data_IF_033659247281
#
_entry.id   IF_033659247281
#
_cell.length_a   1.000
_cell.length_b   1.000
_cell.length_c   1.000
_cell.angle_alpha   90.00
_cell.angle_beta   90.00
_cell.angle_gamma   90.00
#
_symmetry.space_group_name_H-M   'P 1'
#
loop_
_entity.id
_entity.type
_entity.pdbx_description
1 polymer ?
#
# COMPACT_ATOMS: atom_id res chain seq x y z
N UNK A 1 0.93 -9.43 -32.73
CA UNK A 1 1.44 -8.44 -31.43
C UNK A 1 -0.01 -8.31 -31.01
N UNK A 2 -1.26 -8.07 -30.99
CA UNK A 2 -3.02 -8.54 -30.62
C UNK A 2 -2.94 -9.80 -29.94
N UNK A 3 -2.95 -10.70 -29.83
CA UNK A 3 -3.14 -11.83 -29.79
C UNK A 3 -2.36 -12.07 -27.95
N UNK A 4 -1.28 -11.67 -27.87
CA UNK A 4 -0.64 -11.53 -26.57
C UNK A 4 -1.54 -10.59 -25.63
N UNK A 5 -1.90 -9.59 -26.14
CA UNK A 5 -2.69 -8.57 -25.03
C UNK A 5 -3.70 -9.20 -25.23
N UNK A 6 -4.90 -9.62 -25.63
CA UNK A 6 -6.21 -10.32 -25.56
C UNK A 6 -6.01 -11.79 -24.97
N UNK A 7 -4.68 -12.11 -25.04
CA UNK A 7 -4.97 -13.42 -23.74
C UNK A 7 -3.98 -13.07 -22.48
N UNK A 8 -3.44 -12.21 -22.06
CA UNK A 8 -3.15 -11.49 -20.89
C UNK A 8 -4.66 -11.01 -20.10
N UNK A 9 -5.38 -9.67 -21.36
CA UNK A 9 -6.56 -9.77 -20.73
C UNK A 9 -7.66 -10.92 -20.29
N UNK A 10 -7.56 -11.79 -21.09
CA UNK A 10 -8.55 -12.88 -20.47
C UNK A 10 -8.71 -13.85 -19.60
N UNK A 11 -7.31 -13.80 -19.50
CA UNK A 11 -6.65 -14.38 -17.87
C UNK A 11 -6.77 -13.17 -16.76
N UNK A 12 -6.59 -12.24 -17.02
CA UNK A 12 -5.88 -11.21 -15.61
C UNK A 12 -7.63 -10.71 -15.42
N UNK A 13 -8.66 -10.23 -16.42
CA UNK A 13 -10.45 -10.49 -16.29
C UNK A 13 -10.55 -10.81 -14.68
N UNK A 14 -11.01 -12.10 -15.30
CA UNK A 14 -11.18 -13.00 -13.93
C UNK A 14 -10.40 -12.81 -12.42
N UNK A 15 -9.26 -13.14 -12.69
CA UNK A 15 -8.48 -12.58 -11.50
C UNK A 15 -8.90 -11.47 -10.60
N UNK A 16 -9.36 -9.99 -11.54
CA UNK A 16 -9.91 -8.54 -11.25
C UNK A 16 -11.14 -8.80 -10.56
N UNK A 17 -11.81 -9.71 -10.79
CA UNK A 17 -13.36 -10.10 -10.25
C UNK A 17 -13.63 -10.35 -8.92
N UNK A 18 -12.48 -11.27 -8.29
CA UNK A 18 -12.05 -11.32 -7.10
C UNK A 18 -11.79 -10.79 -6.08
N UNK A 19 -12.88 -9.95 -4.99
CA UNK A 19 -12.46 -8.99 -4.03
C UNK A 19 -12.09 -9.77 -3.14
N UNK A 20 -12.02 -10.91 -2.57
CA UNK A 20 -11.71 -11.39 -1.03
C UNK A 20 -10.14 -11.51 -0.54
N UNK A 21 -10.25 -10.71 0.09
CA UNK A 21 -8.70 -10.18 1.42
C UNK A 21 -8.07 -11.48 1.50
N UNK A 22 -6.94 -11.42 1.23
CA UNK A 22 -6.03 -12.76 1.50
C UNK A 22 -5.29 -12.37 3.15
N UNK A 23 -5.48 -13.62 4.09
CA UNK A 23 -4.87 -14.09 5.31
C UNK A 23 -3.70 -14.16 4.84
N UNK A 24 -2.78 -13.04 5.85
CA UNK A 24 -1.28 -13.81 5.55
C UNK A 24 -1.09 -14.79 6.05
N UNK A 25 -0.90 -15.80 4.75
CA UNK A 25 -0.07 -17.61 5.12
C UNK A 25 1.40 -17.69 4.88
N UNK A 26 1.81 -18.97 5.30
CA UNK A 26 2.96 -19.06 5.80
C UNK A 26 4.44 -19.04 4.68
N UNK A 27 3.78 -18.66 3.19
CA UNK A 27 4.48 -19.09 2.02
C UNK A 27 4.94 -17.62 1.93
N UNK A 28 6.32 -17.32 2.00
CA UNK A 28 7.46 -16.36 1.89
C UNK A 28 7.46 -15.49 0.34
N UNK A 29 6.46 -16.01 -0.78
CA UNK A 29 6.64 -15.81 -1.59
C UNK A 29 6.18 -15.00 -2.42
N UNK A 30 4.66 -14.66 -1.51
CA UNK A 30 3.07 -13.77 -1.33
C UNK A 30 3.85 -12.58 -0.50
N UNK A 31 4.83 -12.70 0.22
CA UNK A 31 4.25 -11.63 1.47
C UNK A 31 5.08 -10.09 1.04
N UNK A 32 4.53 -9.28 -0.22
CA UNK A 32 5.63 -8.41 -0.17
C UNK A 32 4.36 -6.87 0.57
N UNK A 33 4.83 -6.15 1.52
CA UNK A 33 3.85 -5.28 2.52
C UNK A 33 4.04 -4.38 1.79
N UNK A 34 2.96 -3.25 2.05
CA UNK A 34 2.85 -1.82 1.65
C UNK A 34 2.63 -1.21 3.25
N UNK A 35 3.24 0.13 3.23
CA UNK A 35 2.97 1.44 4.12
C UNK A 35 1.91 1.91 3.64
N UNK A 36 0.87 2.55 3.61
CA UNK A 36 -0.29 3.12 3.24
C UNK A 36 -0.77 4.34 4.40
N UNK A 37 -0.39 5.79 3.48
CA UNK A 37 -0.62 7.12 4.02
C UNK A 37 -1.77 7.88 3.49
N UNK A 38 -2.83 7.67 3.29
CA UNK A 38 -4.28 8.18 3.14
C UNK A 38 -3.95 9.52 2.54
N UNK A 39 -4.95 10.50 1.73
CA UNK A 39 -4.93 11.57 1.74
C UNK A 39 -6.09 12.07 0.85
N UNK A 40 -6.76 13.10 1.29
CA UNK A 40 -7.63 13.90 0.26
C UNK A 40 -6.82 14.58 -1.22
N UNK A 41 -7.38 14.08 -2.68
CA UNK A 41 -6.79 15.08 -3.53
C UNK A 41 -6.92 16.41 -3.19
N UNK A 42 -7.48 17.15 -2.73
CA UNK A 42 -7.73 18.29 -2.44
C UNK A 42 -5.96 18.85 -2.14
N UNK A 43 -5.58 17.71 -1.21
CA UNK A 43 -4.61 18.06 -0.61
C UNK A 43 -3.05 17.72 -1.06
N UNK A 44 -2.94 17.54 -2.49
CA UNK A 44 -2.02 17.42 -2.84
C UNK A 44 -0.37 17.70 -2.74
N UNK A 45 -0.42 19.22 -2.36
CA UNK A 45 1.00 19.48 -1.95
C UNK A 45 1.07 18.58 -0.70
N UNK A 46 0.54 18.42 0.18
CA UNK A 46 0.95 17.64 1.44
C UNK A 46 1.06 16.57 1.37
N UNK A 47 0.37 15.64 0.52
CA UNK A 47 0.78 14.11 -0.50
C UNK A 47 2.41 14.14 -1.16
N UNK A 48 2.68 15.64 -1.46
CA UNK A 48 3.87 15.65 -2.08
C UNK A 48 5.01 16.05 -1.23
N UNK A 49 4.79 16.42 -0.50
CA UNK A 49 5.63 16.94 0.44
C UNK A 49 5.78 15.36 1.51
N UNK A 50 4.92 14.77 1.86
CA UNK A 50 5.37 13.49 2.53
C UNK A 50 6.27 12.30 1.64
N UNK A 51 5.45 12.27 0.16
CA UNK A 51 6.27 11.25 -0.48
C UNK A 51 7.64 11.89 -1.06
N UNK A 52 7.87 12.95 -0.73
CA UNK A 52 9.68 13.59 -1.13
C UNK A 52 10.36 13.03 0.18
N UNK A 53 10.09 13.43 1.79
CA UNK A 53 10.45 12.70 3.03
C UNK A 53 10.08 11.90 2.94
N UNK A 54 9.42 10.68 2.85
CA UNK A 54 9.70 9.52 2.63
C UNK A 54 10.61 8.47 1.57
N UNK A 55 11.05 9.69 0.21
CA UNK A 55 11.88 8.83 -0.34
C UNK A 55 13.09 8.99 0.07
N UNK A 56 13.39 10.24 0.25
CA UNK A 56 14.76 10.82 1.53
C UNK A 56 14.90 9.74 2.44
N UNK A 57 14.19 8.83 3.22
CA UNK A 57 14.26 8.35 4.21
C UNK A 57 14.21 6.63 3.95
N UNK A 58 14.29 6.45 2.99
CA UNK A 58 14.19 5.27 1.84
C UNK A 58 15.97 5.47 1.48
N UNK A 59 16.13 7.03 0.99
CA UNK A 59 17.55 6.97 0.07
C UNK A 59 18.65 6.52 1.42
N UNK A 60 18.36 7.39 2.58
CA UNK A 60 19.16 7.87 3.72
C UNK A 60 19.31 6.38 4.73
N UNK A 61 18.55 5.29 4.54
CA UNK A 61 18.94 4.36 4.99
C UNK A 61 18.92 3.13 3.93
N UNK A 62 19.08 3.69 3.37
CA UNK A 62 19.91 2.76 2.50
C UNK A 62 18.82 1.30 1.93
N UNK A 63 17.34 1.93 2.23
CA UNK A 63 16.62 0.97 1.81
C UNK A 63 16.50 0.81 0.29
N UNK A 64 15.46 -0.24 -0.50
CA UNK A 64 15.29 -0.77 -2.01
C UNK A 64 14.17 -0.36 -2.28
N UNK A 65 13.43 -0.20 -1.02
CA UNK A 65 11.79 0.32 -0.79
C UNK A 65 11.48 1.56 -2.09
N UNK A 66 10.07 1.16 -2.72
CA UNK A 66 10.01 2.53 -3.75
C UNK A 66 8.69 3.10 -2.97
N UNK A 67 8.43 4.70 -3.35
CA UNK A 67 7.41 5.15 -3.00
C UNK A 67 6.52 5.76 -4.17
N UNK A 68 5.41 5.76 -3.73
CA UNK A 68 4.66 5.96 -5.18
C UNK A 68 3.69 7.20 -4.42
N UNK A 69 2.76 7.33 -5.30
CA UNK A 69 1.35 8.41 -5.05
C UNK A 69 0.46 7.99 -5.94
N UNK A 70 -0.50 6.90 -5.07
CA UNK A 70 -1.99 7.08 -6.05
C UNK A 70 -2.84 7.08 -6.52
N UNK A 71 -3.40 7.52 -7.28
CA UNK A 71 -4.76 7.95 -7.23
C UNK A 71 -5.91 6.38 -7.28
N UNK A 72 -6.79 6.85 -5.85
CA UNK A 72 -7.20 6.12 -4.94
C UNK A 72 -8.71 5.92 -5.97
N UNK A 73 -9.85 7.27 -5.74
CA UNK A 73 -10.77 7.47 -6.18
C UNK A 73 -11.04 8.88 -6.76
N UNK A 74 -11.76 9.53 -6.89
CA UNK A 74 -12.14 10.88 -7.03
C UNK A 74 -11.89 12.04 -6.40
N UNK A 75 -11.56 12.02 -4.98
CA UNK A 75 -11.86 12.44 -3.75
C UNK A 75 -10.16 12.00 -3.37
N UNK A 76 -9.83 10.91 -3.00
CA UNK A 76 -8.82 10.44 -2.70
C UNK A 76 -7.56 9.81 -3.64
N UNK A 77 -6.27 9.78 -2.58
CA UNK A 77 -5.08 9.33 -3.32
C UNK A 77 -4.10 8.79 -1.63
N UNK A 78 -3.30 7.88 -2.18
CA UNK A 78 -2.25 7.31 -1.32
C UNK A 78 -1.12 7.99 -1.47
N UNK A 79 -0.19 7.99 -0.49
CA UNK A 79 0.73 8.09 -1.03
C UNK A 79 1.70 6.31 -0.53
N UNK A 80 2.14 5.97 -0.73
CA UNK A 80 2.55 4.34 -0.74
C UNK A 80 4.06 3.88 -0.26
N UNK A 81 4.51 3.28 0.56
CA UNK A 81 5.92 2.66 0.54
C UNK A 81 5.62 1.02 0.08
N UNK A 82 6.72 0.75 -0.75
CA UNK A 82 6.04 -0.68 -1.42
C UNK A 82 7.64 -1.25 -0.89
N UNK A 83 7.27 -2.93 -1.02
CA UNK A 83 8.46 -3.70 -1.22
C UNK A 83 8.83 -4.32 0.40
N UNK A 84 8.20 -4.06 1.31
CA UNK A 84 8.29 -4.35 2.43
C UNK A 84 8.85 -6.31 2.50
N UNK A 85 9.24 -6.94 2.88
CA UNK A 85 9.17 -8.22 3.11
C UNK A 85 8.26 -9.24 4.20
N UNK A 86 7.98 -8.38 5.11
CA UNK A 86 7.24 -8.90 5.91
C UNK A 86 6.23 -7.52 6.70
N UNK A 87 5.59 -7.84 7.66
CA UNK A 87 4.87 -7.31 8.17
C UNK A 87 5.21 -6.17 9.29
N UNK A 88 5.94 -7.29 9.88
CA UNK A 88 7.03 -6.59 11.07
C UNK A 88 8.02 -5.44 10.30
N UNK A 89 8.60 -6.02 8.90
CA UNK A 89 9.17 -4.64 8.82
C UNK A 89 8.85 -3.72 8.44
N UNK A 90 7.43 -3.60 7.86
CA UNK A 90 6.68 -2.40 7.47
C UNK A 90 6.59 -1.82 8.89
N UNK A 91 6.00 -2.11 9.57
CA UNK A 91 5.45 -1.84 11.16
C UNK A 91 6.85 -1.38 11.72
N UNK A 92 7.85 -2.06 11.90
CA UNK A 92 8.89 -1.22 11.96
C UNK A 92 9.75 -0.46 11.94
N UNK A 93 9.28 -0.07 10.06
CA UNK A 93 9.77 1.22 9.33
C UNK A 93 8.83 2.47 9.69
N UNK A 94 7.52 2.06 10.22
CA UNK A 94 6.34 2.92 11.09
C UNK A 94 6.80 3.37 11.95
N UNK A 95 7.25 2.88 13.03
CA UNK A 95 7.50 3.09 14.04
C UNK A 95 9.13 3.88 14.20
N UNK A 96 9.90 3.93 13.54
CA UNK A 96 11.23 4.37 13.08
C UNK A 96 10.91 6.15 12.65
N UNK A 97 9.90 5.84 11.58
CA UNK A 97 9.13 7.41 10.95
C UNK A 97 8.54 7.92 11.96
N UNK A 98 8.26 7.36 13.29
CA UNK A 98 7.18 8.48 14.43
C UNK A 98 8.12 8.83 15.35
N UNK A 99 9.13 8.02 15.67
CA UNK A 99 10.23 8.33 16.52
C UNK A 99 11.81 9.14 16.26
N UNK A 100 11.86 8.69 15.01
CA UNK A 100 13.22 9.46 14.18
C UNK A 100 13.18 10.73 13.83
N UNK A 101 13.66 11.77 14.37
CA UNK A 101 13.91 13.21 14.61
C UNK A 101 13.72 13.66 13.36
N UNK A 102 15.00 12.88 12.21
CA UNK A 102 14.98 13.46 10.82
C UNK A 102 13.80 12.98 10.16
N UNK A 103 13.61 12.10 10.13
CA UNK A 103 11.95 11.57 9.10
C UNK A 103 10.68 11.50 10.09
N UNK A 104 10.35 11.92 11.01
CA UNK A 104 9.07 12.13 11.75
C UNK A 104 8.27 12.59 11.32
N UNK A 105 7.15 11.10 10.94
CA UNK A 105 5.89 11.66 10.30
C UNK A 105 5.18 10.88 11.43
N UNK A 106 4.06 12.36 12.17
CA UNK A 106 3.16 11.77 12.14
C UNK A 106 1.58 11.91 11.65
N UNK A 107 1.39 10.80 10.67
CA UNK A 107 0.16 10.66 10.27
C UNK A 107 -0.55 9.44 10.08
N UNK A 108 -1.74 9.29 10.13
CA UNK A 108 -2.32 8.28 9.78
C UNK A 108 -2.20 7.28 9.02
N UNK A 109 -1.61 6.05 9.06
CA UNK A 109 -1.49 4.70 8.13
C UNK A 109 -1.48 3.34 8.58
N UNK A 110 -1.39 2.69 7.31
CA UNK A 110 -1.95 1.54 7.83
C UNK A 110 -0.83 0.57 6.85
N UNK A 111 -0.40 -0.77 7.62
CA UNK A 111 0.50 -1.65 6.87
C UNK A 111 -0.60 -2.72 6.01
N UNK A 112 -0.09 -3.22 4.75
CA UNK A 112 -1.09 -3.99 3.87
C UNK A 112 -0.53 -4.98 3.40
N UNK A 113 -0.93 -6.14 2.72
CA UNK A 113 -0.55 -7.15 2.10
C UNK A 113 -0.45 -6.73 0.38
N UNK A 114 0.28 -6.71 -0.84
CA UNK A 114 0.15 -6.08 -2.23
C UNK A 114 -1.04 -6.83 -2.88
N UNK A 115 -1.13 -7.69 -2.23
CA UNK A 115 -2.35 -9.03 -2.70
C UNK A 115 -3.54 -8.14 -2.53
N UNK A 116 -3.75 -7.81 -1.07
CA UNK A 116 -5.07 -6.74 -0.55
C UNK A 116 -5.32 -5.30 -0.75
N UNK A 117 -3.96 -4.68 -1.03
CA UNK A 117 -3.95 -3.49 -1.87
C UNK A 117 -4.14 -3.49 -3.36
N UNK A 118 -4.10 -4.30 -4.01
CA UNK A 118 -4.60 -4.59 -5.42
C UNK A 118 -5.93 -4.66 -5.14
N UNK A 119 -6.45 -5.65 -4.48
CA UNK A 119 -8.16 -5.95 -4.62
C UNK A 119 -9.16 -4.09 -3.91
N UNK A 120 -8.02 -3.96 -2.88
CA UNK A 120 -8.79 -2.20 -2.34
C UNK A 120 -8.60 -1.29 -3.63
N UNK A 121 -7.74 -1.58 -4.44
CA UNK A 121 -7.37 -0.43 -5.74
C UNK A 121 -8.29 -0.54 -6.79
N UNK A 122 -8.51 -1.76 -6.94
CA UNK A 122 -9.78 -2.79 -8.07
C UNK A 122 -10.99 -2.16 -7.76
N UNK A 123 -11.58 -2.20 -6.37
CA UNK A 123 -12.76 -2.93 -5.62
C UNK A 123 -13.30 -1.48 -5.29
N UNK A 124 -12.28 -0.52 -4.85
CA UNK A 124 -12.69 0.73 -4.06
C UNK A 124 -13.42 0.67 -2.50
N UNK A 125 -13.13 -0.75 -2.27
CA UNK A 125 -13.76 -0.90 -1.30
C UNK A 125 -12.81 -1.32 0.21
N UNK A 126 -12.12 0.21 0.42
CA UNK A 126 -11.11 0.43 1.37
C UNK A 126 -11.51 -0.05 3.09
N UNK A 127 -12.70 0.70 3.09
CA UNK A 127 -13.71 0.48 4.02
C UNK A 127 -14.25 -0.91 4.38
N UNK A 128 -14.59 -2.06 3.10
CA UNK A 128 -14.54 -3.28 4.17
C UNK A 128 -13.61 -3.94 4.78
N UNK A 129 -12.03 -3.39 3.80
CA UNK A 129 -11.01 -4.18 4.43
C UNK A 129 -10.61 -3.92 5.73
N UNK A 130 -10.69 -2.21 5.81
CA UNK A 130 -10.77 -1.75 7.82
C UNK A 130 -11.48 -2.74 8.26
N UNK A 131 -12.86 -2.90 8.17
CA UNK A 131 -13.70 -3.35 9.16
C UNK A 131 -13.37 -5.03 9.38
N UNK A 132 -12.94 -5.55 7.74
CA UNK A 132 -12.82 -7.28 8.31
C UNK A 132 -11.31 -7.54 9.37
N UNK A 133 -10.34 -6.40 9.08
CA UNK A 133 -8.99 -6.90 9.56
C UNK A 133 -8.68 -5.63 10.59
N UNK A 134 -9.72 -4.97 11.29
CA UNK A 134 -9.93 -4.12 12.61
C UNK A 134 -10.65 -5.02 13.36
N UNK A 135 -11.57 -5.22 13.48
CA UNK A 135 -12.94 -5.67 13.94
C UNK A 135 -12.30 -7.36 13.81
N UNK A 136 -11.98 -7.82 15.63
CA UNK A 136 -11.91 -9.53 15.75
C UNK A 136 -13.08 -9.48 15.22
N UNK A 137 -14.26 -10.47 14.10
CA UNK A 137 -15.36 -11.01 14.22
C UNK A 137 -15.63 -11.56 15.93
N UNK A 138 -16.93 -11.23 16.23
CA UNK A 138 -17.28 -12.47 17.52
C UNK A 138 -16.92 -13.71 17.66
#
# INVERSE_FOLDING_TARGET
EGKKAQQMIAEQLPKLENNEFTKPGVSRREQNWKVVFPFKRANNEAALKLKKKLEKSIEDLRYKNVVSRDIYNLEDQFVVVHGFASRDFALGYVELLKNNKDYRIDLFNFVILSANYKVIQVHKNLDTYKDKMLTPKP
#
